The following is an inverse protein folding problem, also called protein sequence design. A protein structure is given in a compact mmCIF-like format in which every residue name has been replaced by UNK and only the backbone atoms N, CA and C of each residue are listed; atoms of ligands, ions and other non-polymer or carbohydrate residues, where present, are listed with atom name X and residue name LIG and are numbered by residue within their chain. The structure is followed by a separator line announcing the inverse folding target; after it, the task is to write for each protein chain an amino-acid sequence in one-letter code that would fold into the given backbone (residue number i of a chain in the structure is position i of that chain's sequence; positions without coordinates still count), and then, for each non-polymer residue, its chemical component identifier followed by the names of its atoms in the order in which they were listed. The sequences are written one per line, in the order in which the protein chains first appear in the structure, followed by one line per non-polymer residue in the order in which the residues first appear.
data_IF_197139378554
#
_entry.id   IF_197139378554
#
_cell.length_a   1.000
_cell.length_b   1.000
_cell.length_c   1.000
_cell.angle_alpha   90.00
_cell.angle_beta   90.00
_cell.angle_gamma   90.00
#
_symmetry.space_group_name_H-M   'P 1'
#
loop_
_entity.id
_entity.type
_entity.pdbx_description
1 polymer ?
#
# COMPACT_ATOMS: atom_id res chain seq x y z
N UNK A 1 20.46 -7.54 -11.35
CA UNK A 1 19.88 -6.28 -11.03
C UNK A 1 19.54 -5.51 -11.96
N UNK A 2 18.05 -5.25 -11.80
CA UNK A 2 17.74 -3.79 -12.66
C UNK A 2 18.80 -2.64 -12.45
N UNK A 3 19.23 -2.42 -14.22
CA UNK A 3 20.47 -1.21 -13.75
C UNK A 3 19.53 -0.20 -13.03
N UNK A 4 20.15 0.98 -12.13
CA UNK A 4 19.72 1.26 -11.30
C UNK A 4 19.79 2.89 -12.22
N UNK A 5 18.18 2.91 -12.80
CA UNK A 5 17.85 4.30 -13.56
C UNK A 5 17.92 5.01 -12.54
N UNK A 6 18.21 5.02 -10.94
CA UNK A 6 18.33 5.96 -10.42
C UNK A 6 16.76 6.73 -9.70
N UNK A 7 15.48 5.85 -10.35
CA UNK A 7 14.33 6.14 -9.69
C UNK A 7 13.80 4.85 -9.08
N UNK A 8 13.47 5.41 -7.56
CA UNK A 8 12.46 4.62 -6.75
C UNK A 8 11.28 4.28 -7.38
N UNK A 9 10.85 2.90 -7.92
CA UNK A 9 9.79 2.03 -7.85
C UNK A 9 8.81 2.37 -6.80
N UNK A 10 7.46 2.57 -7.39
CA UNK A 10 6.58 2.12 -6.17
C UNK A 10 6.36 1.55 -5.69
N UNK A 11 5.97 1.93 -4.67
CA UNK A 11 5.58 0.19 -3.38
C UNK A 11 3.94 0.21 -3.28
N UNK A 12 4.18 -1.02 -3.81
CA UNK A 12 2.65 -1.42 -4.10
C UNK A 12 1.98 -2.28 -2.72
N UNK A 13 0.97 -1.83 -2.16
CA UNK A 13 0.10 -2.50 -0.89
C UNK A 13 -1.18 -3.25 -2.07
N UNK A 14 -1.09 -4.37 -1.26
CA UNK A 14 -2.01 -5.48 -1.76
C UNK A 14 -3.41 -5.06 -0.79
N UNK A 15 -4.24 -4.82 -1.62
CA UNK A 15 -5.38 -4.36 -1.06
C UNK A 15 -6.58 -4.95 -1.44
N UNK A 16 -6.57 -5.75 -2.13
CA UNK A 16 -7.59 -6.78 -2.37
C UNK A 16 -7.25 -7.94 -3.17
N UNK A 17 -8.45 -9.09 -2.42
CA UNK A 17 -7.54 -10.17 -3.46
C UNK A 17 -9.32 -11.08 -4.20
N UNK A 18 -9.25 -10.64 -5.48
CA UNK A 18 -10.44 -11.23 -6.25
C UNK A 18 -10.35 -12.55 -7.08
N UNK A 19 -11.48 -13.15 -7.06
CA UNK A 19 -11.13 -14.45 -7.80
C UNK A 19 -12.87 -14.31 -8.12
N UNK A 20 -12.73 -14.38 -9.94
CA UNK A 20 -13.83 -14.67 -10.89
C UNK A 20 -14.74 -15.95 -10.84
N UNK A 21 -15.89 -16.15 -10.85
CA UNK A 21 -16.66 -16.84 -11.36
C UNK A 21 -15.77 -17.85 -12.37
N UNK A 22 -15.18 -17.40 -13.30
CA UNK A 22 -13.81 -17.93 -13.80
C UNK A 22 -12.79 -18.95 -13.09
N UNK A 23 -12.69 -18.78 -12.20
CA UNK A 23 -11.65 -19.02 -11.26
C UNK A 23 -10.23 -17.69 -11.79
N UNK A 24 -10.24 -16.88 -12.23
CA UNK A 24 -9.29 -15.89 -12.46
C UNK A 24 -8.96 -15.06 -11.12
N UNK A 25 -7.77 -14.56 -10.55
CA UNK A 25 -7.22 -14.09 -9.81
C UNK A 25 -6.36 -13.02 -10.19
N UNK A 26 -7.52 -11.23 -9.28
CA UNK A 26 -7.00 -10.16 -9.68
C UNK A 26 -6.61 -9.63 -8.10
N UNK A 27 -5.83 -9.22 -8.11
CA UNK A 27 -4.92 -8.74 -6.93
C UNK A 27 -5.10 -7.08 -6.85
N UNK A 28 -6.25 -6.21 -6.18
CA UNK A 28 -5.89 -4.77 -6.21
C UNK A 28 -4.94 -4.19 -5.17
N UNK A 29 -4.15 -3.28 -5.94
CA UNK A 29 -3.02 -2.69 -5.19
C UNK A 29 -3.30 -1.21 -4.85
N UNK A 30 -2.94 -0.55 -3.36
CA UNK A 30 -3.10 0.48 -3.10
C UNK A 30 -1.11 1.16 -3.38
N UNK A 31 -0.93 2.19 -4.30
CA UNK A 31 0.44 1.92 -5.10
C UNK A 31 0.61 3.56 -4.10
N UNK A 32 2.07 3.96 -3.50
CA UNK A 32 2.74 4.91 -2.44
C UNK A 32 3.87 5.32 -3.52
N UNK A 33 3.57 6.32 -4.38
CA UNK A 33 4.56 6.73 -4.92
C UNK A 33 5.87 7.17 -4.12
N UNK A 34 7.09 6.45 -4.21
CA UNK A 34 7.84 6.30 -3.35
C UNK A 34 9.21 7.76 -3.55
N UNK A 35 8.74 8.08 -5.44
CA UNK A 35 9.91 8.81 -6.06
C UNK A 35 8.82 10.45 -4.99
N UNK A 36 8.07 10.74 -4.95
CA UNK A 36 7.32 11.84 -4.79
C UNK A 36 7.63 12.10 -3.18
N UNK A 37 8.18 11.05 -2.45
CA UNK A 37 7.79 10.69 -0.97
C UNK A 37 9.08 10.75 -0.34
N UNK A 38 10.30 10.06 -1.06
CA UNK A 38 11.38 10.34 -0.77
C UNK A 38 12.55 11.66 0.13
N UNK A 39 12.70 10.90 1.01
CA UNK A 39 13.70 12.42 2.21
C UNK A 39 14.64 12.33 1.98
N UNK A 40 15.74 11.05 1.81
CA UNK A 40 17.04 11.36 1.43
C UNK A 40 16.85 9.99 0.08
N UNK A 41 18.49 10.13 -0.70
CA UNK A 41 18.46 9.18 -1.56
C UNK A 41 19.79 8.85 -1.77
N UNK A 42 19.73 7.26 -1.36
CA UNK A 42 21.18 6.57 -1.46
C UNK A 42 21.12 5.99 -2.70
N UNK A 43 21.81 6.53 -3.98
CA UNK A 43 22.38 6.65 -5.46
C UNK A 43 23.58 6.98 -5.73
N UNK A 44 24.18 6.26 -6.92
CA UNK A 44 24.87 7.37 -7.57
C UNK A 44 25.14 8.36 -8.57
N UNK A 45 26.13 8.84 -7.87
CA UNK A 45 25.88 10.55 -8.03
C UNK A 45 25.36 10.73 -9.76
N UNK A 46 25.72 10.25 -10.57
CA UNK A 46 25.90 10.30 -11.84
C UNK A 46 23.99 9.91 -12.57
N UNK A 47 23.22 8.62 -11.78
CA UNK A 47 22.37 7.89 -12.07
C UNK A 47 21.28 8.54 -11.09
N UNK A 48 21.16 9.23 -10.48
CA UNK A 48 19.96 9.46 -9.65
C UNK A 48 18.84 10.33 -10.23
N UNK A 49 17.90 10.49 -10.49
CA UNK A 49 17.28 11.50 -11.35
C UNK A 49 15.99 11.49 -10.07
N UNK A 50 16.08 12.55 -9.60
CA UNK A 50 15.11 14.01 -8.16
C UNK A 50 16.22 12.79 -7.32
N UNK A 51 17.19 13.75 -6.53
CA UNK A 51 17.41 13.56 -4.93
C UNK A 51 15.92 13.76 -4.07
N UNK A 52 16.55 13.14 -3.04
CA UNK A 52 15.59 13.07 -1.73
C UNK A 52 15.51 14.72 -1.76
N UNK A 53 13.99 14.95 -1.19
CA UNK A 53 13.77 16.38 -0.86
C UNK A 53 14.95 17.00 0.06
N UNK A 54 15.43 16.40 0.94
CA UNK A 54 16.02 16.71 1.86
C UNK A 54 17.59 16.86 1.62
N UNK A 55 18.32 16.03 0.74
CA UNK A 55 19.37 16.12 0.44
C UNK A 55 19.99 17.02 -0.89
N UNK A 56 18.36 17.42 -1.99
CA UNK A 56 18.87 17.46 -2.79
C UNK A 56 19.81 18.75 -3.18
N UNK A 57 20.89 18.54 -4.03
CA UNK A 57 21.81 19.92 -4.27
C UNK A 57 21.93 20.64 -4.73
N UNK A 58 21.49 21.55 -4.80
CA UNK A 58 21.77 23.18 -5.28
C UNK A 58 22.31 23.93 -5.34
N UNK A 59 22.08 25.16 -5.95
CA UNK A 59 22.58 26.29 -6.14
C UNK A 59 21.66 27.71 -5.45
N UNK A 60 22.89 28.15 -4.74
CA UNK A 60 21.64 28.98 -4.10
C UNK A 60 22.64 30.70 -4.40
N UNK A 61 21.76 31.90 -4.75
CA UNK A 61 22.12 33.31 -5.47
C UNK A 61 21.38 33.80 -4.33
N UNK A 62 22.82 34.90 -4.49
CA UNK A 62 22.66 35.95 -3.47
C UNK A 62 21.88 37.63 -4.41
N UNK A 63 20.72 37.02 -5.24
CA UNK A 63 19.48 38.02 -6.18
C UNK A 63 18.35 37.44 -6.58
N UNK A 64 17.48 37.62 -5.96
CA UNK A 64 15.94 36.83 -6.76
C UNK A 64 16.25 36.57 -7.87
N UNK A 65 16.49 37.81 -8.64
CA UNK A 65 16.25 37.59 -10.00
C UNK A 65 16.87 35.96 -10.53
N UNK A 66 18.46 35.94 -9.98
CA UNK A 66 19.43 34.88 -10.43
C UNK A 66 19.00 34.00 -10.27
N UNK A 67 18.11 33.78 -8.69
CA UNK A 67 17.66 32.84 -8.47
C UNK A 67 16.35 31.81 -8.83
N UNK A 68 15.47 33.20 -9.56
CA UNK A 68 14.02 32.46 -10.44
C UNK A 68 14.44 31.90 -11.58
N UNK A 69 15.54 32.64 -11.99
CA UNK A 69 15.86 32.22 -13.29
C UNK A 69 16.58 30.56 -13.38
N UNK A 70 17.40 30.20 -12.24
CA UNK A 70 18.08 29.14 -11.97
C UNK A 70 16.74 27.99 -11.71
N UNK A 71 15.57 28.59 -10.90
CA UNK A 71 14.48 27.61 -10.61
C UNK A 71 13.77 27.22 -11.64
N UNK A 72 13.82 28.06 -12.20
CA UNK A 72 12.61 27.93 -13.59
C UNK A 72 13.09 26.98 -14.45
N UNK A 73 14.83 26.99 -14.51
CA UNK A 73 15.41 26.46 -15.43
C UNK A 73 15.74 24.67 -15.20
N UNK A 74 15.97 24.75 -13.65
CA UNK A 74 16.30 23.54 -12.84
C UNK A 74 14.40 22.96 -13.18
N UNK A 75 13.80 23.17 -12.59
CA UNK A 75 11.99 23.03 -13.22
C UNK A 75 11.77 22.11 -14.39
N UNK A 76 12.42 23.12 -15.44
CA UNK A 76 12.45 22.60 -16.77
C UNK A 76 13.02 21.45 -17.54
N UNK A 77 14.36 21.36 -16.62
CA UNK A 77 15.05 20.31 -16.95
C UNK A 77 14.40 18.84 -16.28
N UNK A 78 14.06 18.93 -14.96
CA UNK A 78 13.38 17.92 -14.78
C UNK A 78 12.10 17.54 -15.28
N UNK A 79 11.23 18.42 -15.12
CA UNK A 79 9.93 18.44 -16.54
C UNK A 79 10.62 17.61 -17.26
N UNK A 80 11.33 17.64 -18.19
CA UNK A 80 11.96 16.93 -19.14
C UNK A 80 12.55 15.55 -18.92
N UNK A 81 12.63 14.95 -17.88
CA UNK A 81 13.00 13.90 -17.26
C UNK A 81 14.67 13.95 -17.13
N UNK A 82 15.41 15.26 -17.29
CA UNK A 82 16.69 14.91 -16.73
C UNK A 82 16.75 14.95 -15.45
N UNK A 83 18.09 14.49 -15.04
CA UNK A 83 18.87 14.48 -13.61
C UNK A 83 19.08 15.58 -13.04
N UNK A 84 19.41 15.79 -12.00
CA UNK A 84 19.25 17.09 -11.14
C UNK A 84 20.73 17.43 -11.07
N UNK A 85 21.85 16.51 -11.54
CA UNK A 85 22.72 17.22 -12.19
C UNK A 85 22.73 18.05 -13.23
N UNK A 86 22.44 17.60 -14.11
CA UNK A 86 21.86 18.68 -15.32
C UNK A 86 20.54 19.63 -15.69
N UNK A 87 20.05 19.59 -14.02
CA UNK A 87 19.25 20.81 -14.11
C UNK A 87 19.97 21.33 -13.30
N UNK A 88 20.16 20.88 -11.72
CA UNK A 88 21.66 21.86 -11.53
C UNK A 88 22.51 22.94 -12.56
N UNK A 89 23.32 22.29 -13.26
CA UNK A 89 23.88 22.64 -14.83
C UNK A 89 23.06 23.16 -15.25
N UNK A 90 22.01 23.24 -15.85
CA UNK A 90 21.25 24.18 -16.85
C UNK A 90 20.85 25.62 -16.07
N UNK A 91 20.16 25.39 -14.83
CA UNK A 91 20.21 26.51 -13.52
C UNK A 91 21.14 27.21 -13.12
N UNK A 92 22.32 26.98 -13.04
CA UNK A 92 23.71 27.51 -13.29
C UNK A 92 23.66 28.27 -14.47
N UNK A 93 23.95 27.80 -15.12
CA UNK A 93 24.09 28.76 -16.94
C UNK A 93 23.02 29.42 -17.12
N UNK A 94 21.36 29.23 -16.61
CA UNK A 94 20.44 30.59 -16.94
C UNK A 94 20.92 31.78 -15.93
N UNK A 95 20.68 31.07 -14.67
CA UNK A 95 21.47 32.81 -13.60
C UNK A 95 22.50 33.15 -14.16
N UNK A 96 23.76 32.59 -15.23
CA UNK A 96 24.95 33.11 -15.07
C UNK A 96 26.14 33.50 -14.28
N UNK A 97 27.19 34.31 -14.27
CA UNK A 97 28.04 34.88 -13.08
C UNK A 97 27.52 35.39 -12.22
N UNK A 98 26.74 35.35 -11.25
CA UNK A 98 26.55 36.11 -10.15
C UNK A 98 26.65 35.31 -9.05
N UNK A 99 27.24 36.02 -7.78
CA UNK A 99 27.47 35.71 -6.47
C UNK A 99 26.56 34.60 -5.90
N UNK A 100 27.07 33.24 -5.55
CA UNK A 100 26.40 32.23 -4.82
C UNK A 100 26.92 31.14 -4.21
N UNK A 101 26.23 30.31 -3.10
CA UNK A 101 26.98 28.94 -2.87
C UNK A 101 25.82 27.45 -3.32
N UNK A 102 27.50 26.40 -3.74
CA UNK A 102 26.67 25.58 -4.28
C UNK A 102 26.57 24.40 -3.66
N UNK A 103 25.94 23.21 -4.32
CA UNK A 103 25.95 22.30 -3.64
C UNK A 103 25.13 22.18 -1.71
N UNK A 104 24.64 23.12 -2.21
CA UNK A 104 23.55 23.38 -0.45
C UNK A 104 22.65 22.88 -0.83
N UNK A 105 21.54 22.13 0.15
CA UNK A 105 20.49 20.86 0.66
C UNK A 105 19.98 21.59 1.55
N UNK A 106 19.13 21.47 1.99
CA UNK A 106 18.26 21.33 3.40
C UNK A 106 19.14 21.07 4.47
N UNK A 107 19.41 19.67 4.22
CA UNK A 107 20.33 18.67 4.93
C UNK A 107 22.09 19.44 5.29
N UNK A 108 22.12 20.30 4.38
CA UNK A 108 23.80 20.30 4.91
C UNK A 108 23.32 21.82 4.46
N UNK A 109 22.93 22.87 4.77
CA UNK A 109 22.96 23.90 4.95
C UNK A 109 23.63 24.56 5.99
N UNK A 110 24.81 25.58 5.92
CA UNK A 110 25.58 26.20 6.64
C UNK A 110 25.10 27.65 6.82
N UNK A 111 24.35 28.38 7.52
CA UNK A 111 24.43 29.97 7.30
C UNK A 111 25.82 30.40 7.84
N UNK A 112 26.59 29.99 8.20
CA UNK A 112 28.31 29.94 9.02
C UNK A 112 29.03 30.54 8.01
N UNK A 113 29.19 30.15 6.85
CA UNK A 113 29.95 29.60 5.93
C UNK A 113 30.79 30.92 5.36
N UNK A 114 31.67 30.90 5.17
CA UNK A 114 32.25 32.04 4.10
C UNK A 114 32.09 32.43 2.83
N UNK A 115 31.01 33.51 2.52
CA UNK A 115 30.33 34.34 1.47
C UNK A 115 28.65 33.92 1.64
N UNK A 116 27.68 33.82 2.44
CA UNK A 116 27.14 33.65 3.31
C UNK A 116 26.90 35.32 3.05
N UNK A 117 25.65 36.16 2.53
CA UNK A 117 25.12 37.26 2.85
C UNK A 117 23.63 37.43 2.89
N UNK A 118 23.70 37.95 3.17
CA UNK A 118 21.42 38.47 3.97
C UNK A 118 20.93 38.38 2.82
N UNK A 119 21.02 38.75 1.56
CA UNK A 119 20.54 38.39 0.79
C UNK A 119 20.05 36.69 0.13
N UNK A 120 21.89 35.94 0.34
CA UNK A 120 21.39 34.87 0.03
C UNK A 120 20.91 34.30 1.22
N UNK A 121 20.63 34.60 3.08
CA UNK A 121 20.29 34.08 4.00
C UNK A 121 18.86 34.17 3.27
N UNK A 122 18.32 35.25 3.04
CA UNK A 122 16.78 35.45 2.72
C UNK A 122 16.21 33.98 1.29
N UNK A 123 17.08 34.06 0.52
CA UNK A 123 16.91 33.05 -0.56
C UNK A 123 17.12 31.24 0.16
N UNK A 124 17.48 31.29 1.13
CA UNK A 124 17.77 29.96 1.98
C UNK A 124 16.53 29.88 2.62
N UNK A 125 15.95 31.04 3.22
CA UNK A 125 14.93 30.90 3.84
C UNK A 125 13.77 30.08 2.89
N UNK A 126 13.82 31.30 1.54
CA UNK A 126 12.85 31.03 0.55
C UNK A 126 12.44 29.38 0.89
N UNK A 127 14.01 28.58 0.18
CA UNK A 127 14.72 27.17 -0.43
C UNK A 127 13.69 26.57 0.97
N UNK A 128 14.01 26.34 2.46
CA UNK A 128 13.66 26.22 3.46
C UNK A 128 11.61 26.10 3.43
N UNK A 129 11.20 26.70 3.47
CA UNK A 129 9.93 26.94 2.81
C UNK A 129 9.20 26.56 1.45
N UNK A 130 10.00 26.21 0.91
CA UNK A 130 9.98 25.13 -0.60
C UNK A 130 9.66 23.53 -0.16
N UNK A 131 11.01 23.15 0.87
CA UNK A 131 11.59 21.77 1.28
C UNK A 131 10.29 21.79 1.81
N UNK A 132 9.53 22.66 3.01
CA UNK A 132 8.33 22.44 3.79
C UNK A 132 7.31 22.12 3.11
N UNK A 133 7.03 23.16 2.38
CA UNK A 133 5.75 22.46 1.35
C UNK A 133 5.70 21.05 0.81
N UNK A 134 7.19 20.92 0.16
CA UNK A 134 6.98 19.72 -0.31
C UNK A 134 6.78 18.36 0.54
N UNK A 135 7.42 18.60 1.56
CA UNK A 135 7.56 17.31 3.06
C UNK A 135 5.81 17.79 3.37
N UNK A 136 5.44 18.30 3.45
CA UNK A 136 3.65 18.74 3.79
C UNK A 136 2.80 17.59 2.63
N UNK A 137 3.29 17.71 1.03
CA UNK A 137 2.71 17.17 -0.05
C UNK A 137 3.24 15.80 -0.26
N UNK A 138 4.47 15.22 0.75
CA UNK A 138 4.74 14.05 0.62
C UNK A 138 4.00 13.37 1.65
N UNK A 139 3.67 14.23 2.92
CA UNK A 139 3.02 13.60 4.00
C UNK A 139 1.64 13.73 4.01
N UNK A 140 0.40 14.48 2.84
CA UNK A 140 -0.66 14.17 1.97
C UNK A 140 -0.37 12.80 1.51
N UNK A 141 0.47 12.48 0.72
CA UNK A 141 0.24 11.37 -0.34
C UNK A 141 0.71 10.04 0.22
N UNK A 142 0.98 10.61 1.99
CA UNK A 142 1.52 8.82 2.79
C UNK A 142 0.00 9.01 4.07
N UNK A 143 -0.46 9.60 3.88
CA UNK A 143 -1.81 9.92 4.48
C UNK A 143 -2.91 9.22 3.88
N UNK A 144 -3.46 10.03 2.85
CA UNK A 144 -4.25 9.50 2.13
C UNK A 144 -3.90 7.80 1.15
N UNK A 145 -2.83 7.51 1.76
CA UNK A 145 -2.67 5.96 1.61
C UNK A 145 -2.40 4.80 2.30
N UNK A 146 -2.42 6.11 4.19
CA UNK A 146 -2.84 5.38 5.09
C UNK A 146 -3.96 4.74 5.47
N UNK A 147 -4.81 5.97 5.17
CA UNK A 147 -6.58 5.76 5.18
C UNK A 147 -6.82 5.18 4.17
N UNK A 148 -6.52 5.07 2.93
CA UNK A 148 -7.07 3.53 1.99
C UNK A 148 -6.72 2.07 2.85
N UNK A 149 -5.51 2.07 3.04
CA UNK A 149 -5.18 0.76 4.04
C UNK A 149 -5.97 0.70 5.11
N UNK A 150 -6.12 1.76 5.93
CA UNK A 150 -7.09 1.87 7.15
C UNK A 150 -8.63 1.03 7.15
N UNK A 151 -9.32 1.36 5.54
CA UNK A 151 -10.65 1.10 4.88
C UNK A 151 -10.45 -0.10 4.65
N UNK A 152 -9.54 -0.57 4.19
CA UNK A 152 -9.08 -2.26 3.72
C UNK A 152 -9.05 -3.03 4.73
N UNK A 153 -8.62 -2.78 5.80
CA UNK A 153 -8.88 -3.33 7.02
C UNK A 153 -10.02 -3.63 7.49
N UNK A 154 -10.38 -2.40 7.62
CA UNK A 154 -11.84 -2.78 8.10
C UNK A 154 -12.91 -3.06 7.44
N UNK A 155 -12.77 -3.43 6.04
CA UNK A 155 -13.00 -4.26 5.24
C UNK A 155 -13.23 -5.81 5.39
N UNK A 156 -11.89 -5.58 5.33
CA UNK A 156 -11.54 -7.22 5.35
C UNK A 156 -11.54 -7.99 6.69
N UNK A 157 -11.43 -7.30 7.86
CA UNK A 157 -12.57 -6.86 9.70
C UNK A 157 -13.61 -8.00 9.33
N UNK A 158 -14.43 -7.16 8.51
CA UNK A 158 -15.88 -7.07 8.40
C UNK A 158 -16.55 -8.85 7.62
N UNK A 159 -15.75 -9.05 6.82
CA UNK A 159 -15.61 -9.80 5.58
C UNK A 159 -15.44 -11.07 6.35
N UNK A 160 -14.20 -10.92 7.09
CA UNK A 160 -13.82 -12.41 8.28
C UNK A 160 -14.85 -12.71 9.43
N UNK A 161 -15.65 -11.35 9.72
CA UNK A 161 -16.65 -11.65 11.06
C UNK A 161 -17.94 -12.26 10.32
N UNK A 162 -18.10 -12.18 8.86
CA UNK A 162 -19.44 -12.38 8.19
C UNK A 162 -19.24 -13.58 7.21
N UNK A 163 -17.79 -14.02 7.35
CA UNK A 163 -17.51 -15.33 7.08
C UNK A 163 -17.82 -16.22 8.19
N UNK A 164 -17.60 -16.00 9.33
CA UNK A 164 -17.72 -16.80 10.78
C UNK A 164 -18.60 -17.50 10.73
N UNK A 165 -19.49 -16.26 10.80
CA UNK A 165 -21.16 -15.90 10.99
C UNK A 165 -21.76 -16.69 10.05
N UNK A 166 -21.46 -17.05 8.70
CA UNK A 166 -21.77 -17.72 7.69
C UNK A 166 -21.60 -19.20 7.70
N UNK A 167 -20.08 -19.37 8.19
CA UNK A 167 -19.40 -20.85 8.31
C UNK A 167 -20.14 -21.30 9.58
N UNK A 168 -20.24 -20.35 10.49
CA UNK A 168 -21.37 -21.23 12.43
C UNK A 168 -22.65 -21.55 11.58
N UNK A 169 -23.03 -20.88 10.79
CA UNK A 169 -24.40 -20.95 10.53
C UNK A 169 -24.66 -22.47 9.54
N UNK A 170 -24.26 -22.41 8.65
CA UNK A 170 -24.25 -24.16 8.29
C UNK A 170 -23.33 -24.62 8.71
N UNK A 171 -22.49 -24.91 9.67
CA UNK A 171 -22.16 -26.16 10.51
C UNK A 171 -23.23 -26.56 11.38
N UNK A 172 -23.64 -25.17 12.07
CA UNK A 172 -24.88 -25.30 13.31
C UNK A 172 -26.23 -26.16 12.01
N UNK A 173 -26.49 -25.25 10.80
CA UNK A 173 -27.45 -26.11 9.61
C UNK A 173 -27.13 -27.59 9.60
N UNK A 174 -25.86 -27.68 9.37
CA UNK A 174 -25.10 -29.30 9.22
C UNK A 174 -25.74 -30.16 10.24
N UNK A 175 -25.11 -29.75 11.22
CA UNK A 175 -25.32 -30.43 12.81
C UNK A 175 -26.24 -30.83 13.13
N UNK A 176 -27.46 -30.02 13.18
CA UNK A 176 -29.03 -30.25 13.05
C UNK A 176 -29.92 -31.00 12.01
N UNK A 177 -29.45 -31.18 10.91
CA UNK A 177 -29.62 -32.02 9.58
C UNK A 177 -28.74 -33.37 9.93
N UNK A 178 -28.14 -33.57 10.21
CA UNK A 178 -27.34 -34.52 10.43
C UNK A 178 -27.80 -35.46 12.17
N UNK A 179 -28.28 -34.43 13.29
CA UNK A 179 -28.57 -35.12 14.40
C UNK A 179 -30.37 -35.46 14.04
N UNK A 180 -30.92 -35.02 13.44
CA UNK A 180 -32.53 -35.24 13.20
C UNK A 180 -32.38 -36.61 12.24
N UNK A 181 -31.27 -36.65 11.47
CA UNK A 181 -31.15 -37.80 10.24
C UNK A 181 -30.73 -38.78 11.29
N UNK A 182 -30.02 -39.15 12.44
CA UNK A 182 -29.60 -39.79 13.10
C UNK A 182 -30.66 -40.58 14.15
N UNK A 183 -31.91 -39.42 14.63
CA UNK A 183 -32.85 -39.70 15.21
C UNK A 183 -34.14 -40.40 14.81
N UNK A 184 -34.31 -39.86 12.91
CA UNK A 184 -35.09 -40.76 12.33
C UNK A 184 -34.90 -42.37 11.90
N UNK A 185 -32.86 -42.45 11.71
CA UNK A 185 -32.80 -43.43 11.72
C UNK A 185 -32.74 -44.45 12.94
N UNK A 186 -32.43 -43.76 14.08
CA UNK A 186 -32.51 -44.80 15.40
C UNK A 186 -34.38 -45.06 15.59
N UNK A 187 -35.06 -44.31 15.10
CA UNK A 187 -36.66 -44.74 14.98
C UNK A 187 -37.08 -45.57 13.89
N UNK A 188 -36.33 -45.47 12.74
CA UNK A 188 -36.31 -46.61 11.63
C UNK A 188 -35.98 -48.07 12.05
N UNK A 189 -35.05 -48.22 13.26
CA UNK A 189 -34.38 -49.34 13.84
C UNK A 189 -35.19 -49.98 14.53
N UNK A 190 -35.90 -48.76 15.52
CA UNK A 190 -36.64 -49.29 16.23
C UNK A 190 -37.88 -50.08 16.20
N UNK A 191 -38.42 -49.59 15.12
CA UNK A 191 -39.48 -49.88 14.27
C UNK A 191 -39.25 -51.27 13.60
N UNK A 192 -37.74 -51.64 12.70
CA UNK A 192 -37.07 -52.68 12.39
C UNK A 192 -36.99 -53.88 13.33
N UNK A 193 -36.92 -53.51 14.31
CA UNK A 193 -36.69 -54.33 15.79
C UNK A 193 -38.05 -54.93 16.15
N UNK A 194 -38.90 -54.22 16.16
CA UNK A 194 -40.62 -54.23 16.62
C UNK A 194 -41.36 -54.94 15.35
N UNK A 195 -41.14 -54.56 14.57
CA UNK A 195 -41.52 -55.71 13.20
C UNK A 195 -40.88 -56.62 13.06
N UNK A 196 -40.17 -56.61 13.38
CA UNK A 196 -39.42 -58.36 13.79
C UNK A 196 -39.91 -59.56 14.94
N UNK A 197 -40.10 -58.72 15.80
CA UNK A 197 -40.38 -59.11 16.69
C UNK A 197 -42.02 -59.45 17.10
N UNK A 198 -42.89 -58.52 16.29
CA UNK A 198 -44.04 -58.82 15.77
C UNK A 198 -43.93 -59.73 14.68
N UNK A 199 -43.37 -60.02 13.71
CA UNK A 199 -43.01 -61.20 12.56
C UNK A 199 -42.81 -62.28 13.62
N UNK A 200 -41.83 -62.63 14.47
CA UNK A 200 -41.74 -63.38 15.14
C UNK A 200 -42.69 -64.48 15.66
N UNK A 201 -43.32 -63.07 16.77
CA UNK A 201 -44.81 -63.38 17.21
C UNK A 201 -45.82 -63.82 16.52
N UNK A 202 -45.85 -63.45 15.79
CA UNK A 202 -47.17 -63.87 14.25
C UNK A 202 -46.78 -65.21 13.83
N UNK A 203 -45.12 -65.31 13.53
CA UNK A 203 -45.35 -66.91 13.42
C UNK A 203 -45.34 -67.65 14.20
N UNK A 204 -44.87 -67.71 15.48
CA UNK A 204 -45.17 -68.50 16.64
C UNK A 204 -46.62 -68.84 16.78
N UNK A 205 -47.38 -67.76 16.53
CA UNK A 205 -48.74 -67.60 16.87
C UNK A 205 -49.56 -68.67 15.75
N UNK A 206 -49.22 -68.52 14.25
CA UNK A 206 -49.76 -69.82 13.54
C UNK A 206 -49.05 -70.82 13.41
N UNK A 207 -47.78 -70.91 14.10
CA UNK A 207 -47.27 -72.47 14.53
C UNK A 207 -48.11 -73.03 15.46
N UNK A 208 -48.52 -72.07 16.83
CA UNK A 208 -49.72 -72.71 17.64
C UNK A 208 -50.85 -73.59 16.89
N UNK A 209 -51.56 -72.56 15.93
CA UNK A 209 -52.38 -72.84 15.61
C UNK A 209 -52.50 -74.36 14.73
N UNK A 210 -51.25 -74.43 14.45
CA UNK A 210 -50.70 -76.17 13.92
C UNK A 210 -50.61 -77.18 14.45
N UNK A 211 -50.42 -76.83 15.85
CA UNK A 211 -49.86 -77.51 16.87
C UNK A 211 -51.09 -77.83 17.58
N UNK A 212 -52.63 -77.29 17.96
CA UNK A 212 -53.75 -77.83 18.59
C UNK A 212 -54.81 -78.87 17.68
#
# INVERSE_FOLDING_TARGET
AAANDGVQPDSQIVSSFNRSSSGAISIGTIDIDVESTKLFDYGLAAEVKNYGTLDRQTSIYSTGAAQTLYDNAYAGVIAGGGTDIAANTAGQTAAGAVAKVDNISAYNLDITAPGITDDIITQMVNRIDNVMAQLTDSATILGSAKSSIDLQKTFTQSLMDSIDRGVGQLVDADMNKESTRLQALQVQQQLGVQALSIANSASQSILSLFKS
#
